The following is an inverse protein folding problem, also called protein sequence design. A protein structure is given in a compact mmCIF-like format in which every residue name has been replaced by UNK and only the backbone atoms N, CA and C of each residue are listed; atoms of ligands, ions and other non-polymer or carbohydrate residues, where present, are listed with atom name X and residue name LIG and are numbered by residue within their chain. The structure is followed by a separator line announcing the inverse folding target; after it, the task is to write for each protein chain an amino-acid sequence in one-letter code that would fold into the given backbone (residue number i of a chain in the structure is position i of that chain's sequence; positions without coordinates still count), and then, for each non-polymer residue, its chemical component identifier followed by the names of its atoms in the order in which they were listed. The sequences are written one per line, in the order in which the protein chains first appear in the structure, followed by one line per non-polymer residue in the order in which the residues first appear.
data_IF_559537217840
#
_entry.id   IF_559537217840
#
_cell.length_a   1.000
_cell.length_b   1.000
_cell.length_c   1.000
_cell.angle_alpha   90.00
_cell.angle_beta   90.00
_cell.angle_gamma   90.00
#
_symmetry.space_group_name_H-M   'P 1'
#
loop_
_entity.id
_entity.type
_entity.pdbx_description
1 polymer ?
#
# COMPACT_ATOMS: atom_id res chain seq x y z
N UNK A 1 -36.62 3.77 -78.56
CA UNK A 1 -35.92 5.13 -78.29
C UNK A 1 -34.93 5.66 -77.95
N UNK A 2 -33.81 6.12 -79.45
CA UNK A 2 -32.88 6.85 -79.41
C UNK A 2 -31.44 6.55 -78.27
N UNK A 3 -30.17 6.06 -78.49
CA UNK A 3 -28.93 6.28 -78.49
C UNK A 3 -28.20 7.28 -77.69
N UNK A 4 -27.25 7.12 -76.97
CA UNK A 4 -25.73 7.36 -76.76
C UNK A 4 -25.34 9.10 -76.56
N UNK A 5 -24.76 9.44 -75.46
CA UNK A 5 -23.68 10.48 -75.41
C UNK A 5 -22.85 10.23 -73.55
N UNK A 6 -21.64 9.90 -74.01
CA UNK A 6 -20.70 10.46 -74.27
C UNK A 6 -20.75 12.17 -73.43
N UNK A 7 -19.61 12.02 -72.77
CA UNK A 7 -18.98 13.00 -71.94
C UNK A 7 -17.72 12.57 -70.79
N UNK A 8 -16.88 12.01 -70.47
CA UNK A 8 -15.52 12.79 -70.11
C UNK A 8 -15.09 12.50 -68.88
N UNK A 9 -14.28 11.89 -68.14
CA UNK A 9 -13.48 12.12 -68.24
C UNK A 9 -12.90 13.63 -68.59
N UNK A 10 -12.48 14.05 -67.57
CA UNK A 10 -11.08 14.84 -66.87
C UNK A 10 -11.56 15.87 -65.56
N UNK A 11 -11.17 15.84 -64.43
CA UNK A 11 -11.08 16.15 -62.92
C UNK A 11 -9.91 15.87 -62.96
N UNK A 12 -8.96 15.26 -63.30
CA UNK A 12 -7.48 15.22 -62.50
C UNK A 12 -7.06 16.95 -62.08
N UNK A 13 -6.54 16.71 -60.73
CA UNK A 13 -6.05 18.06 -60.25
C UNK A 13 -7.06 19.32 -59.91
N UNK A 14 -6.79 19.34 -58.59
CA UNK A 14 -6.38 20.00 -57.64
C UNK A 14 -5.88 20.24 -56.53
N UNK A 15 -4.89 20.46 -56.23
CA UNK A 15 -4.40 20.89 -54.71
C UNK A 15 -4.63 20.08 -53.57
N UNK A 16 -2.88 19.52 -53.37
CA UNK A 16 -2.50 19.10 -51.81
C UNK A 16 -2.60 20.16 -51.37
N UNK A 17 -3.22 20.18 -49.96
CA UNK A 17 -2.68 20.77 -49.04
C UNK A 17 -3.96 21.06 -47.52
N UNK A 18 -2.85 21.11 -46.68
CA UNK A 18 -3.91 21.39 -45.22
C UNK A 18 -5.03 19.70 -44.90
N UNK A 19 -4.37 18.87 -43.82
CA UNK A 19 -4.04 18.94 -42.71
C UNK A 19 -5.44 19.28 -41.95
N UNK A 20 -5.06 18.15 -41.00
CA UNK A 20 -6.18 17.83 -39.71
C UNK A 20 -5.11 17.99 -38.75
N UNK A 21 -5.37 19.29 -38.35
CA UNK A 21 -5.72 19.86 -36.71
C UNK A 21 -6.97 20.23 -36.57
N UNK A 22 -7.35 19.51 -35.49
CA UNK A 22 -8.97 20.29 -34.50
C UNK A 22 -7.77 20.64 -33.25
N UNK A 23 -8.24 21.92 -33.11
CA UNK A 23 -7.68 22.68 -32.04
C UNK A 23 -8.97 23.23 -31.35
N UNK A 24 -9.58 22.97 -30.15
CA UNK A 24 -10.30 23.61 -29.09
C UNK A 24 -9.64 24.21 -28.10
N UNK A 25 -9.57 25.39 -27.23
CA UNK A 25 -9.33 26.10 -26.92
C UNK A 25 -9.31 25.79 -25.30
N UNK A 26 -8.18 26.71 -24.68
CA UNK A 26 -8.12 26.67 -23.27
C UNK A 26 -8.55 28.60 -23.28
N UNK A 27 -9.06 29.12 -22.58
CA UNK A 27 -9.03 30.29 -21.69
C UNK A 27 -10.39 30.20 -20.62
N UNK A 28 -9.60 30.47 -19.27
CA UNK A 28 -10.07 30.58 -17.83
C UNK A 28 -11.57 30.82 -17.30
N UNK A 29 -11.95 30.68 -16.48
CA UNK A 29 -12.63 31.51 -15.56
C UNK A 29 -12.31 31.13 -13.93
N UNK A 30 -11.93 32.40 -13.38
CA UNK A 30 -11.77 32.21 -12.34
C UNK A 30 -12.71 31.93 -10.76
N UNK A 31 -12.40 31.20 -9.56
CA UNK A 31 -12.31 31.31 -8.42
C UNK A 31 -14.18 31.26 -8.19
N UNK A 32 -14.56 29.97 -7.35
CA UNK A 32 -15.32 29.93 -6.23
C UNK A 32 -14.84 28.84 -5.52
N UNK A 33 -14.14 29.11 -4.23
CA UNK A 33 -14.03 28.21 -3.56
C UNK A 33 -15.98 28.20 -2.64
N UNK A 34 -16.12 27.11 -2.31
CA UNK A 34 -17.54 26.25 -1.57
C UNK A 34 -16.39 24.48 -1.31
N UNK A 35 -16.54 24.41 -0.59
CA UNK A 35 -15.83 23.07 -0.09
C UNK A 35 -17.37 21.93 0.09
N UNK A 36 -16.74 21.36 -1.50
CA UNK A 36 -17.21 19.72 -1.32
C UNK A 36 -16.12 18.91 -2.43
N UNK A 37 -15.34 18.08 -1.74
CA UNK A 37 -14.55 17.64 -2.15
C UNK A 37 -15.08 16.49 -2.81
N UNK A 38 -15.51 16.01 -4.07
CA UNK A 38 -15.99 14.82 -4.88
C UNK A 38 -15.28 13.84 -4.46
N UNK A 39 -16.44 12.99 -3.59
CA UNK A 39 -15.75 11.38 -3.30
C UNK A 39 -15.21 10.61 -4.67
N UNK A 40 -13.86 10.53 -4.98
CA UNK A 40 -13.27 10.06 -5.69
C UNK A 40 -13.28 8.24 -5.21
N UNK A 41 -14.17 7.84 -5.77
CA UNK A 41 -14.46 5.81 -5.68
C UNK A 41 -12.94 5.86 -5.92
N UNK A 42 -12.05 6.12 -5.82
CA UNK A 42 -10.67 5.57 -6.30
C UNK A 42 -9.94 4.54 -6.51
N UNK A 43 -10.12 3.38 -6.84
CA UNK A 43 -9.36 2.35 -7.03
C UNK A 43 -8.18 2.23 -6.73
N UNK A 44 -7.35 2.35 -5.47
CA UNK A 44 -6.39 2.77 -4.52
C UNK A 44 -5.81 0.78 -4.98
N UNK A 45 -4.68 0.72 -6.48
CA UNK A 45 -3.89 -0.28 -6.14
C UNK A 45 -2.54 0.83 -4.94
N UNK A 46 -2.97 0.49 -3.68
CA UNK A 46 -2.22 1.29 -2.85
C UNK A 46 -0.38 1.04 -3.28
N UNK A 47 0.73 1.21 -3.80
CA UNK A 47 1.99 1.17 -3.69
C UNK A 47 2.38 0.86 -2.11
N UNK A 48 2.42 1.57 -1.46
CA UNK A 48 2.69 1.14 -0.39
C UNK A 48 1.96 0.88 0.84
N UNK A 49 2.95 0.24 1.96
CA UNK A 49 1.58 -0.07 3.49
C UNK A 49 0.88 1.59 4.10
N UNK A 50 0.41 1.27 5.09
CA UNK A 50 -0.16 2.71 4.79
C UNK A 50 0.68 3.06 5.72
N UNK A 51 1.00 4.57 6.18
CA UNK A 51 2.02 5.15 7.20
C UNK A 51 1.35 5.07 8.25
N UNK A 52 0.09 5.48 8.64
CA UNK A 52 -0.63 5.33 9.88
C UNK A 52 -0.27 4.48 10.91
N UNK A 53 0.01 3.21 10.35
CA UNK A 53 0.03 2.23 11.43
C UNK A 53 1.98 2.91 11.91
N UNK A 54 2.74 3.23 11.51
CA UNK A 54 3.99 3.84 12.19
C UNK A 54 3.82 5.20 13.11
N UNK A 55 2.75 5.85 13.62
CA UNK A 55 2.81 6.83 13.87
C UNK A 55 1.83 6.27 15.50
N UNK A 56 1.38 4.78 15.82
CA UNK A 56 1.02 4.62 17.38
C UNK A 56 1.82 4.59 18.51
N UNK A 57 1.48 5.08 19.51
CA UNK A 57 2.41 4.80 20.67
C UNK A 57 2.44 3.33 21.55
N UNK A 58 3.70 2.60 20.45
CA UNK A 58 3.39 0.70 20.84
C UNK A 58 4.01 1.04 22.59
N UNK A 59 5.25 1.53 22.59
CA UNK A 59 5.24 1.23 24.04
C UNK A 59 4.02 1.53 24.93
N UNK A 60 2.98 2.15 25.03
CA UNK A 60 1.90 2.21 26.00
C UNK A 60 1.25 1.25 25.57
N UNK A 61 1.50 0.16 25.14
CA UNK A 61 0.61 -0.99 24.86
C UNK A 61 1.97 -2.09 25.72
N UNK A 62 2.96 -1.70 25.42
CA UNK A 62 4.13 -2.50 25.44
C UNK A 62 4.30 -3.50 26.96
N UNK A 63 4.00 -1.53 27.56
CA UNK A 63 4.34 -1.44 29.02
C UNK A 63 3.17 -1.54 29.98
N UNK A 64 2.06 -1.61 29.30
CA UNK A 64 0.71 -2.21 29.80
C UNK A 64 0.51 -3.78 29.95
N UNK A 65 0.57 -4.57 30.93
CA UNK A 65 0.79 -6.12 30.71
C UNK A 65 -0.75 -6.42 31.01
N UNK A 66 -1.55 -5.93 30.52
CA UNK A 66 -2.99 -6.59 30.61
C UNK A 66 -3.39 -6.20 29.12
N UNK A 67 -2.88 -4.63 27.82
CA UNK A 67 -3.51 -4.42 26.70
C UNK A 67 -2.15 -5.47 26.15
N UNK A 68 -0.89 -6.01 26.39
CA UNK A 68 0.24 -6.62 25.74
C UNK A 68 -0.68 -8.06 25.78
N UNK A 69 -0.64 -8.39 26.58
CA UNK A 69 -1.38 -9.87 26.44
C UNK A 69 -2.41 -9.85 26.07
N UNK A 70 -3.61 -8.90 25.74
CA UNK A 70 -4.31 -9.24 24.41
C UNK A 70 -4.03 -8.87 23.10
N UNK A 71 -3.05 -7.84 22.87
CA UNK A 71 -2.37 -8.04 21.54
C UNK A 71 -1.72 -9.33 21.39
N UNK A 72 -0.77 -9.55 22.19
CA UNK A 72 -0.07 -11.03 21.89
C UNK A 72 -0.72 -12.10 21.95
N UNK A 73 -1.94 -12.40 22.43
CA UNK A 73 -3.16 -13.49 22.49
C UNK A 73 -3.92 -13.49 20.99
N UNK A 74 -3.97 -12.13 20.40
CA UNK A 74 -4.54 -12.02 19.18
C UNK A 74 -3.68 -12.81 17.63
N UNK A 75 -2.01 -11.98 18.04
CA UNK A 75 -1.30 -12.16 17.39
C UNK A 75 -0.98 -13.79 17.36
N UNK A 76 -1.21 -14.91 18.47
CA UNK A 76 -0.71 -15.91 18.61
C UNK A 76 -2.03 -17.21 18.00
N UNK A 77 -3.48 -16.46 18.25
CA UNK A 77 -4.63 -17.32 18.14
C UNK A 77 -4.73 -17.08 16.54
N UNK A 78 -5.85 -18.12 16.03
CA UNK A 78 -6.51 -17.82 14.17
C UNK A 78 -7.71 -16.89 14.76
N UNK A 79 -8.20 -16.88 15.82
CA UNK A 79 -9.26 -15.72 15.96
C UNK A 79 -9.09 -14.51 15.91
N UNK A 80 -9.98 -13.64 15.35
CA UNK A 80 -9.96 -12.41 15.32
C UNK A 80 -10.90 -11.26 16.27
N UNK A 81 -11.93 -12.46 16.81
CA UNK A 81 -12.82 -11.76 17.56
C UNK A 81 -12.15 -10.91 18.91
N UNK A 82 -12.81 -9.91 19.26
CA UNK A 82 -12.32 -9.05 20.48
C UNK A 82 -10.57 -8.70 20.08
N UNK A 83 -10.36 -9.31 19.24
CA UNK A 83 -9.05 -8.21 18.88
C UNK A 83 -9.17 -6.71 18.48
N UNK A 84 -7.24 -5.70 18.76
CA UNK A 84 -7.93 -4.54 18.43
C UNK A 84 -7.72 -4.43 16.81
N UNK A 85 -8.04 -3.40 16.92
CA UNK A 85 -8.64 -3.08 15.01
C UNK A 85 -7.09 -3.23 14.37
N UNK A 86 -6.14 -2.30 14.83
CA UNK A 86 -4.31 -2.11 14.84
C UNK A 86 -4.02 -3.47 14.55
N UNK A 87 -3.98 -4.53 15.43
CA UNK A 87 -3.18 -5.56 15.27
C UNK A 87 -4.30 -6.95 14.70
N UNK A 88 -5.24 -6.31 13.78
CA UNK A 88 -6.21 -7.25 12.89
C UNK A 88 -5.59 -6.66 11.49
N UNK A 89 -5.78 -5.84 11.50
CA UNK A 89 -4.50 -4.96 10.00
C UNK A 89 -3.32 -5.44 9.74
N UNK A 90 -2.55 -6.04 11.09
CA UNK A 90 -1.44 -6.10 11.08
C UNK A 90 -1.09 -7.33 10.71
N UNK A 91 -2.20 -8.50 11.49
CA UNK A 91 -2.20 -9.98 11.10
C UNK A 91 -2.55 -10.19 9.35
N UNK A 92 -3.51 -9.25 8.97
CA UNK A 92 -3.77 -9.23 7.43
C UNK A 92 -2.30 -8.98 6.72
N UNK A 93 -1.62 -8.21 6.74
CA UNK A 93 -0.48 -7.81 6.43
C UNK A 93 0.94 -8.61 6.50
N UNK A 94 0.82 -9.30 7.64
CA UNK A 94 2.15 -10.59 8.23
C UNK A 94 2.34 -11.21 7.12
N UNK A 95 1.30 -12.11 6.37
CA UNK A 95 1.32 -12.95 5.15
C UNK A 95 2.43 -12.95 4.17
N UNK A 96 1.89 -11.20 3.90
CA UNK A 96 2.29 -10.71 2.43
C UNK A 96 3.54 -9.91 2.53
N UNK A 97 3.53 -9.66 4.06
CA UNK A 97 5.46 -8.93 4.13
C UNK A 97 6.20 -9.88 4.08
N UNK A 98 5.77 -11.17 4.76
CA UNK A 98 6.83 -12.35 5.11
C UNK A 98 6.77 -12.68 3.74
N UNK A 99 6.18 -13.35 2.76
CA UNK A 99 6.55 -13.62 1.33
C UNK A 99 7.23 -12.89 0.44
N UNK A 100 6.50 -11.13 0.30
CA UNK A 100 7.61 -10.47 -0.39
C UNK A 100 8.54 -9.95 0.22
N UNK A 101 8.97 -10.25 1.31
CA UNK A 101 10.14 -9.36 2.10
C UNK A 101 9.36 -7.68 2.39
N UNK A 102 8.37 -7.65 2.51
CA UNK A 102 8.30 -6.04 2.67
C UNK A 102 7.98 -5.26 1.85
N UNK A 103 7.85 -5.88 0.15
CA UNK A 103 7.96 -5.28 -0.91
C UNK A 103 7.29 -3.78 -0.99
N UNK A 104 6.19 -3.34 -0.61
CA UNK A 104 5.63 -2.49 -0.09
C UNK A 104 6.11 -1.33 0.73
N UNK A 105 7.04 -2.10 1.67
CA UNK A 105 7.44 -1.37 3.06
C UNK A 105 7.91 0.28 2.53
N UNK A 106 8.23 1.08 3.13
CA UNK A 106 8.90 2.21 3.30
C UNK A 106 9.88 2.51 3.92
N UNK A 107 11.15 3.07 4.23
CA UNK A 107 12.14 3.07 5.07
C UNK A 107 11.44 2.82 6.59
N UNK A 108 10.51 3.91 6.79
CA UNK A 108 9.96 4.11 8.05
C UNK A 108 8.66 2.87 8.39
N UNK A 109 8.62 2.22 7.74
CA UNK A 109 8.14 1.05 8.18
C UNK A 109 8.84 0.06 8.94
N UNK A 110 10.10 -0.37 8.14
CA UNK A 110 11.33 -0.91 8.38
C UNK A 110 11.68 -0.62 10.14
N UNK A 111 12.48 1.10 9.82
CA UNK A 111 12.61 1.54 10.79
C UNK A 111 11.50 1.22 12.41
N UNK A 112 10.70 1.46 12.38
CA UNK A 112 9.27 1.39 13.18
C UNK A 112 9.49 -0.18 13.40
N UNK A 113 9.25 -0.64 12.72
CA UNK A 113 9.13 -2.36 12.94
C UNK A 113 10.18 -2.74 13.92
N UNK A 114 11.52 -2.72 13.29
CA UNK A 114 12.49 -2.63 14.55
C UNK A 114 12.30 -2.19 15.84
N UNK A 115 11.88 -1.10 15.58
CA UNK A 115 12.18 -0.32 17.39
C UNK A 115 11.11 -1.02 17.64
N UNK A 116 9.77 -1.31 17.35
CA UNK A 116 8.43 -2.29 18.44
C UNK A 116 9.23 -3.35 18.54
N UNK A 117 9.98 -4.18 17.99
CA UNK A 117 10.13 -5.71 18.18
C UNK A 117 11.73 -5.25 19.24
N UNK A 118 12.66 -4.38 18.95
CA UNK A 118 13.67 -4.32 19.90
C UNK A 118 13.04 -3.85 21.24
N UNK A 119 12.22 -3.35 21.44
CA UNK A 119 11.75 -2.88 22.93
C UNK A 119 10.65 -3.48 23.39
N UNK A 120 10.01 -4.26 22.45
CA UNK A 120 9.39 -5.82 23.03
C UNK A 120 10.14 -6.89 23.49
N UNK A 121 11.51 -7.18 22.73
CA UNK A 121 12.73 -7.78 23.28
C UNK A 121 12.98 -7.57 24.59
N UNK A 122 13.45 -6.36 24.34
CA UNK A 122 14.51 -6.05 25.99
C UNK A 122 13.34 -5.96 27.17
N UNK A 123 11.66 -5.56 26.54
CA UNK A 123 11.23 -5.12 28.12
C UNK A 123 10.60 -6.72 28.40
N UNK A 124 10.16 -7.92 27.23
CA UNK A 124 9.28 -8.86 27.02
C UNK A 124 9.49 -9.92 26.86
N UNK A 125 11.30 -10.41 26.90
CA UNK A 125 11.86 -11.60 26.32
C UNK A 125 11.13 -12.69 26.27
N UNK A 126 10.56 -13.13 27.36
CA UNK A 126 9.48 -14.20 27.27
C UNK A 126 8.29 -14.68 26.17
N UNK A 127 7.75 -13.06 26.31
CA UNK A 127 6.65 -12.90 25.71
C UNK A 127 7.12 -13.27 23.75
N UNK A 128 8.15 -12.37 23.52
CA UNK A 128 8.75 -12.10 22.42
C UNK A 128 9.72 -13.53 21.93
N UNK A 129 9.91 -14.35 22.75
CA UNK A 129 10.23 -15.43 22.33
C UNK A 129 9.16 -16.86 22.33
N UNK A 130 7.72 -16.51 22.80
CA UNK A 130 7.05 -17.31 22.48
C UNK A 130 6.15 -17.23 21.34
N UNK A 131 5.98 -15.75 20.91
CA UNK A 131 5.48 -14.96 19.96
C UNK A 131 6.43 -15.83 18.14
N UNK A 132 7.65 -15.33 18.80
CA UNK A 132 8.32 -15.93 17.22
C UNK A 132 8.41 -17.41 17.41
N UNK A 133 8.64 -18.54 18.41
CA UNK A 133 8.60 -19.79 18.16
C UNK A 133 6.92 -20.16 17.49
N UNK A 134 5.59 -19.28 17.99
CA UNK A 134 4.91 -19.75 16.93
C UNK A 134 4.91 -19.31 15.59
N UNK A 135 5.49 -18.05 15.24
CA UNK A 135 5.27 -17.25 13.75
C UNK A 135 6.22 -17.84 13.26
N UNK A 136 7.52 -18.22 13.39
CA UNK A 136 9.05 -18.43 12.72
C UNK A 136 9.44 -19.86 13.65
N UNK A 137 9.38 -20.92 13.70
CA UNK A 137 9.60 -21.60 14.97
C UNK A 137 11.26 -22.35 13.88
N UNK A 138 11.30 -22.25 12.83
CA UNK A 138 12.66 -22.26 11.79
C UNK A 138 13.55 -21.04 11.91
N UNK A 139 13.22 -19.74 12.08
CA UNK A 139 14.37 -18.62 12.25
C UNK A 139 14.58 -18.26 11.17
N UNK A 140 13.46 -18.75 10.17
CA UNK A 140 14.33 -18.29 8.38
C UNK A 140 13.40 -17.04 7.79
N UNK A 141 12.31 -16.52 8.80
CA UNK A 141 11.71 -15.31 8.70
C UNK A 141 13.21 -14.42 9.35
N UNK A 142 12.85 -14.17 10.52
CA UNK A 142 14.44 -13.69 11.30
C UNK A 142 15.22 -13.61 10.74
N UNK A 143 16.00 -14.23 10.44
CA UNK A 143 16.87 -14.19 9.50
C UNK A 143 17.12 -13.62 7.97
N UNK A 144 15.84 -13.76 7.37
CA UNK A 144 15.52 -13.11 5.97
C UNK A 144 15.04 -11.75 6.12
N UNK A 145 15.11 -11.23 7.51
CA UNK A 145 14.67 -10.22 7.61
C UNK A 145 15.90 -8.94 8.29
N UNK A 146 16.77 -10.26 9.11
CA UNK A 146 18.25 -9.42 9.11
C UNK A 146 19.15 -9.08 8.17
N UNK A 147 18.78 -10.27 6.97
CA UNK A 147 19.77 -10.29 5.91
C UNK A 147 19.54 -9.04 5.19
N UNK A 148 18.48 -8.51 4.80
CA UNK A 148 18.02 -7.69 4.14
C UNK A 148 17.70 -6.15 4.61
N UNK A 149 17.52 -6.24 6.14
CA UNK A 149 17.06 -4.80 6.78
C UNK A 149 18.19 -4.60 7.58
N UNK A 150 18.87 -6.01 8.03
CA UNK A 150 20.28 -5.65 9.48
C UNK A 150 18.98 -6.25 10.53
N UNK A 151 20.30 -6.75 11.54
CA UNK A 151 19.82 -7.15 12.87
C UNK A 151 19.15 -6.52 13.65
N UNK A 152 18.43 -7.17 14.42
CA UNK A 152 17.28 -7.04 15.92
C UNK A 152 18.14 -6.78 16.56
N UNK A 153 18.34 -5.84 17.51
CA UNK A 153 18.96 -5.61 18.57
C UNK A 153 18.26 -5.92 19.95
N UNK A 154 18.23 -7.31 20.02
CA UNK A 154 17.31 -7.61 21.10
C UNK A 154 18.98 -7.56 22.24
#
# INVERSE_FOLDING_TARGET
MLRRGVYHALAIATMFLAGVVVAQDTSEESTEITTELPFQKNNRTNEFYPISWTKYNYKFIVDNERLFRKYKQCLLVDKTTGCAHDVLQLKKIIPEVLESMCAKCLPVHVERFKEIVEYVCKKRRADYDEVRKAKDPAGLLQKKFEDKFGKVNC
#
